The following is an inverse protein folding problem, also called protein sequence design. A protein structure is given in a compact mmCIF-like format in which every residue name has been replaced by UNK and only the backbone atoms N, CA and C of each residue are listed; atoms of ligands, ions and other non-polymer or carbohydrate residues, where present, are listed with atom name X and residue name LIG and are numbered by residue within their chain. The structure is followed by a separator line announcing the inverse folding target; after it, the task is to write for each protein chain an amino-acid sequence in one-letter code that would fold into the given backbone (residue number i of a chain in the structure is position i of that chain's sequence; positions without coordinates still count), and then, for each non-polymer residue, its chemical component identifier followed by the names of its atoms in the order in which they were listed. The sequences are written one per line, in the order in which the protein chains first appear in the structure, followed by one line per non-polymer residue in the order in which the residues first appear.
data_IF_268433365162
#
_entry.id   IF_268433365162
#
_cell.length_a   1.000
_cell.length_b   1.000
_cell.length_c   1.000
_cell.angle_alpha   90.00
_cell.angle_beta   90.00
_cell.angle_gamma   90.00
#
_symmetry.space_group_name_H-M   'P 1'
#
loop_
_entity.id
_entity.type
_entity.pdbx_description
1 polymer ?
#
# COMPACT_ATOMS: atom_id res chain seq x y z
N UNK A 1 -65.76 14.68 5.66
CA UNK A 1 -65.46 13.26 5.83
C UNK A 1 -63.69 13.20 4.84
N UNK A 2 -62.58 13.75 4.92
CA UNK A 2 -61.46 13.42 3.76
C UNK A 2 -61.02 12.39 4.62
N UNK A 3 -60.80 11.26 3.66
CA UNK A 3 -59.81 9.96 3.35
C UNK A 3 -58.44 10.57 3.25
N UNK A 4 -57.46 10.08 4.48
CA UNK A 4 -56.21 10.41 4.37
C UNK A 4 -55.48 9.33 3.43
N UNK A 5 -54.84 8.96 2.08
CA UNK A 5 -54.28 8.49 1.40
C UNK A 5 -52.81 8.01 2.14
N UNK A 6 -52.86 6.55 2.05
CA UNK A 6 -51.69 5.99 2.57
C UNK A 6 -50.67 6.52 2.14
N UNK A 7 -49.73 7.40 2.60
CA UNK A 7 -47.98 7.68 2.30
C UNK A 7 -47.02 6.16 1.88
N UNK A 8 -47.33 6.22 0.48
CA UNK A 8 -46.51 4.71 -0.20
C UNK A 8 -44.67 5.22 0.93
N UNK A 9 -44.27 4.95 1.90
CA UNK A 9 -42.96 4.86 2.03
C UNK A 9 -41.84 3.49 1.35
N UNK A 10 -41.80 4.49 -0.06
CA UNK A 10 -40.73 3.85 -0.85
C UNK A 10 -39.65 3.95 -0.05
N UNK A 11 -39.29 1.84 0.46
CA UNK A 11 -38.07 1.63 0.93
C UNK A 11 -36.70 1.50 -0.22
N UNK A 12 -36.12 2.86 0.05
CA UNK A 12 -34.67 2.40 -0.91
C UNK A 12 -34.23 1.89 -0.24
N UNK A 13 -33.95 0.08 -0.66
CA UNK A 13 -32.56 -0.37 -0.55
C UNK A 13 -31.81 0.37 -1.02
N UNK A 14 -30.82 0.44 -0.17
CA UNK A 14 -29.41 1.26 -0.84
C UNK A 14 -28.64 -0.03 -0.51
N UNK A 15 -28.40 -0.81 -2.53
CA UNK A 15 -27.58 -1.57 -2.66
C UNK A 15 -26.76 -0.87 -1.74
N UNK A 16 -25.72 -1.82 -1.25
CA UNK A 16 -24.35 -1.25 -1.13
C UNK A 16 -23.04 -1.98 -2.14
N UNK A 17 -23.32 -1.34 -3.11
CA UNK A 17 -22.14 -1.40 -4.09
C UNK A 17 -20.85 -0.86 -3.63
N UNK A 18 -20.33 -1.75 -2.52
CA UNK A 18 -18.96 -1.07 -2.28
C UNK A 18 -18.39 -0.96 -3.28
N UNK A 19 -17.15 0.25 -3.21
CA UNK A 19 -16.51 0.78 -4.23
C UNK A 19 -15.68 0.00 -4.06
N UNK A 20 -15.59 -0.52 -5.94
CA UNK A 20 -14.14 -1.41 -6.74
C UNK A 20 -12.94 -0.51 -5.54
N UNK A 21 -12.80 0.59 -5.55
CA UNK A 21 -11.21 0.60 -5.09
C UNK A 21 -11.04 0.38 -3.67
N UNK A 22 -12.02 -0.05 -2.36
CA UNK A 22 -12.04 -0.15 -1.26
C UNK A 22 -11.98 -1.84 -1.10
N UNK A 23 -12.65 -2.50 -1.60
CA UNK A 23 -12.39 -4.34 -1.83
C UNK A 23 -11.06 -4.15 -2.27
N UNK A 24 -10.39 -3.56 -3.35
CA UNK A 24 -8.82 -3.99 -3.89
C UNK A 24 -7.94 -3.70 -2.66
N UNK A 25 -8.51 -2.23 -1.74
CA UNK A 25 -7.61 -1.72 -0.94
C UNK A 25 -7.44 -2.53 0.20
N UNK A 26 -8.75 -3.34 0.75
CA UNK A 26 -8.98 -3.99 1.67
C UNK A 26 -8.34 -5.54 1.73
N UNK A 27 -7.95 -5.73 0.36
CA UNK A 27 -7.23 -7.18 0.14
C UNK A 27 -5.63 -6.86 -0.23
N UNK A 28 -5.61 -6.21 -0.45
CA UNK A 28 -3.54 -5.50 -0.30
C UNK A 28 -2.71 -4.65 0.98
N UNK A 29 -3.98 -4.14 2.04
CA UNK A 29 -3.41 -3.12 2.53
C UNK A 29 -2.99 -4.08 4.11
N UNK A 30 -2.05 -3.60 4.85
CA UNK A 30 -1.60 -4.50 5.63
C UNK A 30 -0.81 -5.18 5.27
N UNK A 31 -0.02 -5.53 4.01
CA UNK A 31 0.36 -7.04 3.60
C UNK A 31 1.55 -7.05 2.54
N UNK A 32 2.66 -7.65 2.43
CA UNK A 32 3.64 -7.29 1.93
C UNK A 32 3.82 -8.74 1.03
N UNK A 33 4.07 -8.28 -0.43
CA UNK A 33 4.60 -8.76 -1.36
C UNK A 33 5.75 -8.94 -2.08
N UNK A 34 5.91 -10.03 -2.79
CA UNK A 34 7.37 -10.48 -3.03
C UNK A 34 7.18 -10.21 -4.60
N UNK A 35 8.03 -9.93 -5.31
CA UNK A 35 8.48 -10.45 -7.18
C UNK A 35 9.16 -11.98 -6.87
N UNK A 36 8.41 -12.70 -7.77
CA UNK A 36 8.38 -14.45 -7.90
C UNK A 36 9.96 -14.93 -8.63
N UNK A 37 10.71 -13.77 -9.22
CA UNK A 37 11.91 -14.15 -10.03
C UNK A 37 13.09 -13.47 -9.84
N UNK A 38 13.43 -12.26 -8.26
CA UNK A 38 14.09 -11.62 -8.23
C UNK A 38 14.96 -12.47 -7.64
N UNK A 39 16.37 -12.48 -8.10
CA UNK A 39 17.64 -12.99 -7.64
C UNK A 39 18.03 -12.46 -6.07
N UNK A 40 17.88 -11.07 -5.76
CA UNK A 40 17.89 -10.66 -4.42
C UNK A 40 16.75 -10.36 -4.39
N UNK A 41 15.61 -10.88 -3.24
CA UNK A 41 14.17 -10.28 -2.91
C UNK A 41 14.40 -9.32 -3.20
N UNK A 42 13.03 -9.12 -3.61
CA UNK A 42 12.23 -7.40 -3.31
C UNK A 42 10.79 -7.09 -3.22
N UNK A 43 10.42 -6.31 -2.61
CA UNK A 43 8.69 -6.86 -2.30
C UNK A 43 8.20 -5.56 -1.91
N UNK A 44 7.10 -5.34 -2.08
CA UNK A 44 6.06 -4.28 -1.77
C UNK A 44 5.23 -4.13 -0.58
N UNK A 45 5.24 -3.33 0.28
CA UNK A 45 4.88 -3.74 1.49
C UNK A 45 3.72 -2.30 1.63
N UNK A 46 2.45 -2.87 0.98
CA UNK A 46 1.05 -1.94 1.64
C UNK A 46 0.98 -1.33 2.66
N UNK A 47 0.40 -0.44 3.21
CA UNK A 47 0.37 0.13 4.25
C UNK A 47 -1.10 1.77 4.26
N UNK A 48 -1.70 1.71 5.40
CA UNK A 48 -2.26 2.81 5.69
C UNK A 48 -1.39 3.46 7.00
N UNK A 49 -0.93 5.25 6.53
CA UNK A 49 -0.57 5.87 7.93
C UNK A 49 -1.52 6.34 8.72
N UNK A 50 -0.86 6.66 9.89
CA UNK A 50 -2.05 7.48 10.80
C UNK A 50 -2.81 8.52 10.35
N UNK A 51 -2.75 9.03 8.81
CA UNK A 51 -3.88 9.85 8.83
C UNK A 51 -4.54 9.31 7.55
N UNK A 52 -4.50 8.25 7.40
CA UNK A 52 -5.59 8.06 6.18
C UNK A 52 -4.77 7.37 5.37
N UNK A 53 -3.78 8.05 4.82
CA UNK A 53 -3.21 8.14 3.62
C UNK A 53 -2.82 6.19 3.34
N UNK A 54 -3.21 5.96 1.91
CA UNK A 54 -2.13 4.78 1.66
C UNK A 54 -0.96 4.82 1.04
N UNK A 55 -0.28 3.91 1.46
CA UNK A 55 1.33 4.10 1.06
C UNK A 55 1.69 2.45 0.60
N UNK A 56 2.86 2.78 0.30
CA UNK A 56 3.16 1.65 -0.34
C UNK A 56 5.27 1.66 0.01
N UNK A 57 5.64 0.71 0.29
CA UNK A 57 7.39 0.90 0.48
C UNK A 57 7.85 -0.25 -0.37
N UNK A 58 8.66 0.10 -1.46
CA UNK A 58 9.69 -1.37 -2.06
C UNK A 58 10.69 -1.50 -1.49
N UNK A 59 11.10 -2.14 -1.23
CA UNK A 59 12.54 -2.90 -0.59
C UNK A 59 12.98 -4.04 -1.67
N UNK A 60 14.36 -3.66 -1.86
CA UNK A 60 15.54 -4.47 -2.06
C UNK A 60 15.56 -5.49 -0.88
N UNK A 61 15.79 -6.93 -0.64
CA UNK A 61 16.53 -7.56 0.54
C UNK A 61 17.98 -8.14 -0.06
N UNK A 62 18.76 -8.36 0.49
CA UNK A 62 20.24 -8.69 0.37
C UNK A 62 20.30 -10.24 1.00
N UNK A 63 21.08 -10.37 0.20
CA UNK A 63 21.57 -12.37 1.44
C UNK A 63 22.37 -12.12 2.42
N UNK A 64 21.23 -12.40 3.21
CA UNK A 64 21.88 -11.77 4.71
C UNK A 64 21.90 -10.82 5.25
N UNK A 65 20.86 -9.80 4.58
CA UNK A 65 20.31 -8.50 5.38
C UNK A 65 19.49 -8.13 4.78
N UNK A 66 18.27 -7.37 6.00
CA UNK A 66 16.79 -7.30 5.92
C UNK A 66 16.49 -6.35 5.04
N UNK A 67 17.40 -5.45 4.33
CA UNK A 67 16.90 -4.98 3.17
C UNK A 67 18.53 -3.52 2.63
N UNK A 68 18.26 -3.30 1.82
CA UNK A 68 19.61 -2.37 1.09
C UNK A 68 19.49 -1.32 0.29
N UNK A 69 18.21 -0.93 0.05
CA UNK A 69 17.44 -0.28 -0.37
C UNK A 69 16.32 0.06 -0.25
N UNK A 70 15.22 1.24 -0.17
CA UNK A 70 13.86 1.29 0.46
C UNK A 70 13.68 2.60 -0.81
N UNK A 71 12.36 2.73 -1.01
CA UNK A 71 11.92 3.29 -1.99
C UNK A 71 10.31 3.76 -1.27
N UNK A 72 9.61 4.95 -0.84
CA UNK A 72 8.45 5.39 0.19
C UNK A 72 7.38 5.98 -1.40
N UNK A 73 6.14 5.43 -1.52
CA UNK A 73 4.78 5.59 -2.48
C UNK A 73 3.89 6.26 -1.90
N UNK A 74 2.97 6.97 -2.58
CA UNK A 74 1.83 7.42 -2.89
C UNK A 74 1.22 6.61 -3.43
N UNK A 75 0.07 5.50 -3.02
CA UNK A 75 -0.95 4.97 -3.72
C UNK A 75 -1.93 5.60 -3.84
N UNK A 76 -2.67 5.32 -4.91
CA UNK A 76 -3.66 5.91 -5.91
C UNK A 76 -4.12 4.54 -6.42
N UNK A 77 -5.34 3.96 -6.46
CA UNK A 77 -6.60 2.84 -7.08
C UNK A 77 -7.58 3.67 -7.69
N UNK A 78 -7.79 3.15 -8.60
CA UNK A 78 -8.35 3.77 -9.78
C UNK A 78 -9.03 2.20 -10.66
N UNK A 79 -10.37 1.64 -10.16
CA UNK A 79 -10.93 0.45 -10.53
C UNK A 79 -10.38 -0.67 -10.06
N UNK A 80 -8.97 -1.37 -11.29
CA UNK A 80 -8.50 -2.20 -10.88
C UNK A 80 -7.02 -2.07 -10.68
N UNK A 81 -6.67 -0.79 -10.77
CA UNK A 81 -5.26 -0.67 -11.38
C UNK A 81 -4.39 0.04 -9.75
N UNK A 82 -3.62 -0.14 -9.76
CA UNK A 82 -2.61 0.83 -8.42
C UNK A 82 -1.87 1.05 -8.94
N UNK A 83 -1.82 2.83 -8.47
CA UNK A 83 -0.79 3.62 -9.03
C UNK A 83 0.02 3.89 -7.87
N UNK A 84 1.73 4.00 -8.11
CA UNK A 84 2.34 4.53 -7.13
C UNK A 84 3.29 5.45 -7.87
N UNK A 85 2.95 6.68 -6.40
CA UNK A 85 3.76 7.72 -6.89
C UNK A 85 4.83 8.34 -5.88
N UNK A 86 6.01 8.62 -6.88
CA UNK A 86 7.39 8.50 -5.68
C UNK A 86 7.58 10.38 -5.63
N UNK A 87 7.28 10.66 -4.43
CA UNK A 87 7.69 12.29 -4.25
C UNK A 87 9.05 12.69 -4.28
N UNK A 88 9.01 13.35 -5.44
CA UNK A 88 10.59 13.95 -6.14
C UNK A 88 10.80 15.15 -5.13
N UNK A 89 10.75 15.26 -4.42
CA UNK A 89 11.40 16.89 -3.63
C UNK A 89 12.47 17.21 -4.28
N UNK A 90 11.74 18.44 -5.02
CA UNK A 90 13.52 19.05 -6.05
C UNK A 90 13.76 20.45 -4.85
N UNK A 91 13.02 20.68 -3.73
CA UNK A 91 13.18 21.66 -2.88
C UNK A 91 12.63 21.61 -1.80
N UNK A 92 13.40 21.94 -0.51
CA UNK A 92 12.50 21.72 0.92
C UNK A 92 11.43 23.05 0.95
N UNK A 93 10.99 23.82 -0.05
CA UNK A 93 9.98 24.71 -0.47
C UNK A 93 9.07 24.42 -1.43
N UNK A 94 9.21 23.38 -2.04
CA UNK A 94 8.24 23.12 -3.23
C UNK A 94 6.99 22.31 -2.84
N UNK A 95 6.14 22.69 -3.19
CA UNK A 95 5.09 21.44 -3.04
C UNK A 95 5.27 20.26 -3.71
N UNK A 96 5.25 19.02 -3.04
CA UNK A 96 5.54 17.73 -3.30
C UNK A 96 5.45 17.24 -4.59
N UNK A 97 6.03 17.27 -5.56
CA UNK A 97 6.00 16.65 -7.05
C UNK A 97 5.77 15.54 -6.99
N UNK A 98 4.43 15.04 -7.56
CA UNK A 98 4.70 12.88 -7.25
C UNK A 98 4.83 13.15 -8.34
N UNK A 99 5.44 12.14 -9.29
CA UNK A 99 5.40 11.35 -9.97
C UNK A 99 5.03 9.77 -10.40
N UNK A 100 4.21 9.92 -11.40
CA UNK A 100 3.37 8.22 -11.48
C UNK A 100 5.34 7.08 -11.74
N UNK A 101 5.34 6.10 -10.99
CA UNK A 101 6.84 5.41 -10.97
C UNK A 101 6.58 4.02 -11.73
N UNK A 102 5.31 3.43 -10.77
CA UNK A 102 4.76 2.20 -10.96
C UNK A 102 3.18 1.67 -11.11
N UNK A 103 2.53 0.77 -12.16
CA UNK A 103 1.31 1.05 -12.17
C UNK A 103 0.81 -0.78 -11.67
N UNK A 104 0.10 -1.34 -10.98
CA UNK A 104 0.20 -2.64 -10.89
C UNK A 104 -1.17 -2.87 -10.90
N UNK A 105 -2.36 -4.07 -11.92
CA UNK A 105 -3.44 -4.41 -12.33
C UNK A 105 -3.31 -5.77 -11.25
N UNK A 106 -4.79 -4.96 -10.26
CA UNK A 106 -5.36 -6.11 -8.94
C UNK A 106 -5.84 -7.48 -10.10
N UNK A 107 -5.30 -8.72 -9.85
CA UNK A 107 -5.79 -10.13 -10.75
C UNK A 107 -6.04 -11.32 -9.81
N UNK A 108 -7.41 -11.62 -9.29
CA UNK A 108 -7.49 -12.84 -8.22
C UNK A 108 -6.50 -13.00 -7.01
N UNK A 109 -6.02 -11.97 -6.73
CA UNK A 109 -4.82 -12.27 -6.00
C UNK A 109 -3.32 -12.51 -6.50
N UNK A 110 -3.03 -12.19 -7.05
CA UNK A 110 -1.97 -11.58 -7.91
C UNK A 110 -2.00 -9.76 -8.53
N UNK A 111 -0.92 -9.32 -8.11
CA UNK A 111 -0.58 -7.82 -8.46
C UNK A 111 0.81 -7.95 -9.77
N UNK A 112 0.13 -7.64 -10.73
CA UNK A 112 1.33 -7.64 -12.00
C UNK A 112 1.46 -6.17 -12.16
N UNK A 113 2.95 -6.07 -12.87
CA UNK A 113 3.46 -4.51 -13.02
C UNK A 113 2.75 -4.50 -14.35
N UNK A 114 2.33 -3.05 -15.46
CA UNK A 114 1.81 -3.16 -16.12
C UNK A 114 3.20 -2.89 -17.11
N UNK A 115 4.29 -2.31 -16.89
CA UNK A 115 5.12 -2.09 -17.48
C UNK A 115 6.09 -3.33 -17.96
N UNK A 116 6.24 -4.21 -17.49
CA UNK A 116 7.11 -5.22 -17.53
C UNK A 116 6.73 -6.83 -16.96
N UNK A 117 4.99 -6.59 -16.70
CA UNK A 117 4.03 -8.33 -16.81
C UNK A 117 4.55 -8.89 -15.34
N UNK A 118 6.03 -8.17 -14.18
CA UNK A 118 6.62 -9.05 -13.48
C UNK A 118 5.05 -8.99 -12.50
N UNK A 119 4.90 -10.65 -12.09
CA UNK A 119 4.01 -11.21 -10.30
C UNK A 119 4.55 -10.83 -8.93
N UNK A 120 3.74 -10.02 -8.33
CA UNK A 120 4.01 -10.16 -7.21
C UNK A 120 3.09 -10.91 -6.63
N UNK A 121 3.67 -12.08 -5.60
CA UNK A 121 3.20 -12.98 -4.48
C UNK A 121 2.62 -12.65 -3.45
N UNK A 122 1.15 -12.77 -2.75
CA UNK A 122 1.37 -12.04 -1.60
C UNK A 122 2.34 -13.45 -0.62
N UNK A 123 3.19 -12.50 0.28
CA UNK A 123 4.51 -13.58 1.20
C UNK A 123 3.63 -13.30 2.27
N UNK A 124 2.86 -12.18 3.12
CA UNK A 124 2.74 -12.22 4.11
C UNK A 124 1.47 -10.80 4.49
N UNK A 125 0.60 -11.50 5.28
CA UNK A 125 -0.99 -10.60 5.49
C UNK A 125 -0.70 -9.85 6.87
N UNK A 126 0.92 -9.62 7.28
CA UNK A 126 1.03 -8.81 8.09
C UNK A 126 2.41 -7.59 7.13
N UNK A 127 2.47 -6.57 7.19
CA UNK A 127 3.31 -5.71 7.06
C UNK A 127 4.38 -5.94 7.49
N UNK A 128 5.68 -6.13 6.54
CA UNK A 128 7.02 -6.63 6.91
C UNK A 128 7.62 -5.27 6.46
N UNK A 129 8.18 -4.21 6.97
CA UNK A 129 9.16 -3.14 6.58
C UNK A 129 10.54 -3.32 7.64
N UNK A 130 11.12 -3.19 6.87
CA UNK A 130 12.39 -2.84 7.44
C UNK A 130 13.33 -1.47 7.21
N UNK A 131 13.66 -0.78 8.95
CA UNK A 131 13.96 0.08 8.65
C UNK A 131 15.65 0.21 8.30
N UNK A 132 16.23 0.95 7.48
CA UNK A 132 17.45 1.92 7.26
C UNK A 132 17.90 2.95 7.86
N UNK A 133 18.48 2.85 8.95
CA UNK A 133 18.93 3.79 10.23
C UNK A 133 20.15 3.95 9.89
N UNK A 134 20.48 5.69 9.36
CA UNK A 134 22.18 5.53 9.31
C UNK A 134 22.75 5.82 10.76
N UNK A 135 23.41 4.96 11.64
CA UNK A 135 24.06 4.86 13.09
C UNK A 135 25.09 5.16 12.12
N UNK A 136 25.75 5.57 13.25
CA UNK A 136 27.42 6.46 13.44
C UNK A 136 28.12 5.72 13.58
N UNK A 137 27.40 4.22 13.57
CA UNK A 137 28.79 3.38 13.71
C UNK A 137 28.12 1.95 12.86
N UNK A 138 27.20 2.21 12.14
CA UNK A 138 26.39 0.93 11.03
C UNK A 138 24.96 0.61 11.47
N UNK A 139 24.47 0.67 10.41
CA UNK A 139 22.85 0.39 10.72
C UNK A 139 22.05 -0.24 11.96
N UNK A 140 21.55 0.53 12.67
CA UNK A 140 20.38 -0.21 13.69
C UNK A 140 19.46 -0.61 12.73
N UNK A 141 18.72 -2.21 13.05
CA UNK A 141 17.88 -3.10 12.41
C UNK A 141 17.02 -2.78 13.45
N UNK A 142 15.52 -2.58 13.06
CA UNK A 142 14.29 -2.86 13.83
C UNK A 142 12.84 -3.23 13.11
N UNK A 143 12.00 -4.35 13.57
CA UNK A 143 10.99 -4.28 12.87
C UNK A 143 9.98 -3.51 13.12
N UNK A 144 8.98 -3.12 12.12
CA UNK A 144 7.73 -2.07 12.57
C UNK A 144 7.17 -2.57 13.95
N UNK A 145 6.27 -3.54 14.02
CA UNK A 145 6.22 -4.26 15.13
C UNK A 145 6.57 -4.21 16.66
N UNK A 146 7.80 -4.24 16.52
CA UNK A 146 8.49 -3.68 17.66
C UNK A 146 8.98 -2.59 18.05
N UNK A 147 8.61 -1.55 17.33
CA UNK A 147 8.48 -0.03 17.68
C UNK A 147 7.37 0.44 17.86
N UNK A 148 6.85 -0.25 17.42
CA UNK A 148 4.85 0.26 17.88
C UNK A 148 4.98 -0.05 19.48
N UNK A 149 5.64 -1.25 19.89
CA UNK A 149 5.67 -1.57 20.93
C UNK A 149 6.83 -0.78 22.15
N UNK A 150 7.54 -0.41 21.34
CA UNK A 150 8.57 0.42 21.99
C UNK A 150 7.95 1.76 22.59
N UNK A 151 7.38 2.52 21.60
CA UNK A 151 6.34 3.71 21.81
C UNK A 151 5.50 4.03 22.60
N UNK A 152 5.08 2.86 23.53
CA UNK A 152 4.28 3.06 24.32
C UNK A 152 4.91 3.20 25.99
N UNK A 153 5.42 4.45 26.12
CA UNK A 153 5.50 4.44 27.29
C UNK A 153 5.41 6.31 27.22
#
# INVERSE_FOLDING_TARGET
MQVIKPLFCLLLTTCNQMDSNDKIWKMINESTWLQEDSFAGSGYTFYENNKGEKRCIYQIYGSGVYAVSQSFYKVTIEKDTLKLFVNIATSLEAEPDYHLQETFVFNDSCLETVKDKKKLKLFSKIPIIYVISPSENGETRQNIEEIKKMSIR
#
